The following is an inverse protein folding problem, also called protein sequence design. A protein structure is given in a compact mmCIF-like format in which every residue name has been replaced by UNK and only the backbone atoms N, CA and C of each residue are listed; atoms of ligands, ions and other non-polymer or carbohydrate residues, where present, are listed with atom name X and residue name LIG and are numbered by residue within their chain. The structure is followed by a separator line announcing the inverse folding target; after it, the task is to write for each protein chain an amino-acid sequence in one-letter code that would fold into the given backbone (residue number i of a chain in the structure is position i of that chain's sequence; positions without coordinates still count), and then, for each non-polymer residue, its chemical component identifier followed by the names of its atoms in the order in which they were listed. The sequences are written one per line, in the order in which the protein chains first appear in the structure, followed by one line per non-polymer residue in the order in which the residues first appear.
data_IF_096790740152
#
_entry.id   IF_096790740152
#
_cell.length_a   1.000
_cell.length_b   1.000
_cell.length_c   1.000
_cell.angle_alpha   90.00
_cell.angle_beta   90.00
_cell.angle_gamma   90.00
#
_symmetry.space_group_name_H-M   'P 1'
#
loop_
_entity.id
_entity.type
_entity.pdbx_description
1 polymer ?
#
# COMPACT_ATOMS: atom_id res chain seq x y z
N UNK A 1 -13.94 -49.30 69.54
CA UNK A 1 -14.49 -48.06 69.33
C UNK A 1 -13.89 -48.17 67.72
N UNK A 2 -14.94 -47.88 66.71
CA UNK A 2 -14.46 -47.85 65.67
C UNK A 2 -15.72 -47.67 64.62
N UNK A 3 -15.92 -46.05 64.48
CA UNK A 3 -16.50 -45.22 64.18
C UNK A 3 -16.47 -43.68 63.72
N UNK A 4 -14.97 -43.54 63.65
CA UNK A 4 -14.60 -42.29 63.09
C UNK A 4 -13.43 -41.69 62.20
N UNK A 5 -13.47 -42.44 61.23
CA UNK A 5 -12.30 -42.25 59.80
C UNK A 5 -13.06 -42.27 58.58
N UNK A 6 -14.27 -41.92 58.65
CA UNK A 6 -14.78 -42.29 57.24
C UNK A 6 -15.40 -40.98 56.16
N UNK A 7 -16.03 -39.95 57.33
CA UNK A 7 -16.30 -38.80 56.90
C UNK A 7 -15.46 -37.72 57.05
N UNK A 8 -14.02 -37.81 57.13
CA UNK A 8 -13.19 -36.61 56.21
C UNK A 8 -12.82 -36.83 54.96
N UNK A 9 -12.18 -37.96 54.75
CA UNK A 9 -11.99 -37.99 53.01
C UNK A 9 -13.20 -38.18 52.16
N UNK A 10 -14.36 -37.97 52.16
CA UNK A 10 -15.12 -37.99 51.29
C UNK A 10 -15.84 -36.35 51.42
N UNK A 11 -15.18 -35.87 52.60
CA UNK A 11 -15.59 -33.66 52.49
C UNK A 11 -14.43 -33.32 51.32
N UNK A 12 -13.28 -34.04 51.85
CA UNK A 12 -11.77 -33.40 51.12
C UNK A 12 -12.20 -33.58 49.70
N UNK A 13 -12.41 -34.93 49.35
CA UNK A 13 -12.28 -35.08 48.22
C UNK A 13 -13.21 -34.43 47.02
N UNK A 14 -14.70 -33.80 47.64
CA UNK A 14 -15.67 -33.06 47.15
C UNK A 14 -14.89 -31.78 46.88
N UNK A 15 -14.10 -31.16 48.22
CA UNK A 15 -13.66 -29.66 48.40
C UNK A 15 -12.51 -29.45 46.89
N UNK A 16 -11.77 -30.62 46.82
CA UNK A 16 -10.67 -30.60 45.85
C UNK A 16 -11.51 -30.78 44.75
N UNK A 17 -12.50 -31.97 44.39
CA UNK A 17 -12.92 -31.63 43.44
C UNK A 17 -13.93 -30.51 42.72
N UNK A 18 -14.37 -29.97 43.49
CA UNK A 18 -15.21 -28.37 43.85
C UNK A 18 -14.19 -27.70 43.45
N UNK A 19 -13.12 -27.50 44.15
CA UNK A 19 -11.63 -26.41 43.44
C UNK A 19 -11.27 -26.48 42.08
N UNK A 20 -10.74 -28.03 41.86
CA UNK A 20 -10.05 -28.09 40.74
C UNK A 20 -11.47 -27.61 39.58
N UNK A 21 -12.72 -28.33 39.95
CA UNK A 21 -13.50 -27.70 38.76
C UNK A 21 -13.68 -26.23 38.55
N UNK A 22 -13.42 -25.39 39.51
CA UNK A 22 -13.33 -23.65 39.54
C UNK A 22 -12.21 -23.30 38.99
N UNK A 23 -10.79 -24.14 38.89
CA UNK A 23 -9.80 -23.71 38.40
C UNK A 23 -9.80 -24.34 36.72
N UNK A 24 -10.82 -24.97 36.42
CA UNK A 24 -10.73 -25.52 35.17
C UNK A 24 -11.88 -24.49 34.30
N UNK A 25 -13.02 -23.73 35.21
CA UNK A 25 -13.97 -23.12 35.10
C UNK A 25 -13.42 -21.81 34.64
N UNK A 26 -12.14 -21.55 34.39
CA UNK A 26 -11.28 -20.24 34.43
C UNK A 26 -11.54 -19.91 32.48
N UNK A 27 -12.37 -20.58 31.65
CA UNK A 27 -12.71 -20.15 30.18
C UNK A 27 -12.86 -18.62 30.07
N UNK A 28 -12.10 -17.78 30.31
CA UNK A 28 -12.89 -16.41 30.56
C UNK A 28 -11.77 -15.28 30.28
N UNK A 29 -11.31 -15.49 29.73
CA UNK A 29 -10.05 -14.40 28.86
C UNK A 29 -10.57 -13.71 27.43
N UNK A 30 -10.34 -12.86 27.28
CA UNK A 30 -9.69 -11.88 26.31
C UNK A 30 -8.42 -11.68 26.34
N UNK A 31 -7.44 -12.72 25.10
CA UNK A 31 -5.84 -11.84 24.74
C UNK A 31 -6.19 -11.67 23.41
N UNK A 32 -5.77 -10.43 23.17
CA UNK A 32 -5.29 -9.66 21.96
C UNK A 32 -4.55 -9.11 21.74
N UNK A 33 -3.75 -9.01 20.72
CA UNK A 33 -2.57 -8.46 20.32
C UNK A 33 -3.08 -8.58 18.94
N UNK A 34 -2.92 -6.94 19.00
CA UNK A 34 -2.87 -5.89 17.43
C UNK A 34 -2.37 -5.70 17.33
N UNK A 35 -1.42 -5.38 16.22
CA UNK A 35 -0.10 -4.76 15.53
C UNK A 35 -1.18 -4.36 13.79
N UNK A 36 -0.77 -3.08 14.22
CA UNK A 36 -1.40 -2.24 12.86
C UNK A 36 0.10 -1.57 12.54
N UNK A 37 0.49 -2.27 10.81
CA UNK A 37 1.32 -1.76 10.55
C UNK A 37 1.02 -0.56 9.65
N UNK A 38 1.80 0.86 9.33
CA UNK A 38 1.65 1.88 8.84
C UNK A 38 1.93 2.22 7.43
N UNK A 39 1.95 2.81 6.59
CA UNK A 39 2.86 2.92 5.32
C UNK A 39 3.65 3.90 5.24
N UNK A 40 4.07 4.61 6.65
CA UNK A 40 5.16 5.93 7.08
C UNK A 40 6.30 4.75 7.76
N UNK A 41 6.30 3.40 7.71
CA UNK A 41 7.06 3.02 8.47
C UNK A 41 6.62 2.30 9.70
N UNK A 42 6.07 2.78 10.71
CA UNK A 42 5.76 2.89 11.88
C UNK A 42 4.28 1.58 11.65
N UNK A 43 4.32 1.43 13.46
CA UNK A 43 3.09 0.70 14.16
C UNK A 43 2.58 1.49 15.17
N UNK A 44 1.20 0.81 14.99
CA UNK A 44 0.31 1.24 16.09
C UNK A 44 0.25 -0.40 16.89
N UNK A 45 0.52 -0.37 17.65
CA UNK A 45 0.52 -1.57 18.60
C UNK A 45 -0.41 -1.71 19.44
N UNK A 46 -1.25 -2.53 19.66
CA UNK A 46 -1.85 -2.71 21.24
C UNK A 46 -2.83 -4.15 21.86
N UNK A 47 -2.71 -4.21 23.10
CA UNK A 47 -2.64 -5.18 23.70
C UNK A 47 -3.77 -5.61 24.72
N UNK A 48 -4.71 -6.01 24.71
CA UNK A 48 -5.75 -6.04 25.62
C UNK A 48 -5.93 -7.91 26.66
N UNK A 49 -5.76 -7.85 27.33
CA UNK A 49 -5.85 -8.92 28.26
C UNK A 49 -6.78 -8.42 29.39
N UNK A 50 -7.95 -9.15 29.22
CA UNK A 50 -8.89 -8.72 29.85
C UNK A 50 -9.79 -10.34 30.81
N UNK A 51 -10.19 -10.33 31.71
CA UNK A 51 -10.92 -11.34 32.47
C UNK A 51 -12.49 -11.78 32.56
N UNK A 52 -13.08 -12.49 32.69
CA UNK A 52 -15.15 -12.35 33.02
C UNK A 52 -14.85 -11.88 34.23
N UNK A 53 -15.82 -10.74 34.71
CA UNK A 53 -16.49 -10.33 36.42
C UNK A 53 -16.57 -11.45 36.72
N UNK A 54 -17.35 -12.41 36.27
CA UNK A 54 -18.15 -13.33 37.05
C UNK A 54 -17.04 -14.34 37.93
N UNK A 55 -15.58 -14.22 37.84
CA UNK A 55 -14.96 -14.96 38.59
C UNK A 55 -14.72 -14.61 39.55
N UNK A 56 -15.02 -13.03 40.07
CA UNK A 56 -14.38 -12.50 41.29
C UNK A 56 -13.25 -11.69 41.41
N UNK A 57 -13.03 -10.79 42.41
CA UNK A 57 -12.24 -10.08 42.29
C UNK A 57 -10.34 -10.52 42.48
N UNK A 58 -10.28 -11.76 43.71
CA UNK A 58 -9.17 -12.43 43.71
C UNK A 58 -7.84 -12.90 42.23
N UNK A 59 -8.38 -13.32 41.16
CA UNK A 59 -7.84 -13.73 40.05
C UNK A 59 -7.33 -12.16 39.59
N UNK A 60 -7.73 -11.19 40.04
CA UNK A 60 -7.76 -9.90 39.47
C UNK A 60 -6.33 -9.51 40.05
N UNK A 61 -5.16 -10.90 39.74
CA UNK A 61 -3.95 -10.05 40.30
C UNK A 61 -2.83 -10.27 38.82
N UNK A 62 -3.11 -11.57 38.31
CA UNK A 62 -2.46 -11.35 37.03
C UNK A 62 -2.36 -10.55 36.08
N UNK A 63 -3.77 -9.77 36.06
CA UNK A 63 -3.89 -8.25 34.92
C UNK A 63 -3.21 -6.83 36.09
N UNK A 64 -2.78 -6.98 36.95
CA UNK A 64 -1.78 -6.23 37.33
C UNK A 64 -0.79 -5.92 37.72
N UNK A 65 -0.04 -7.41 37.23
CA UNK A 65 1.19 -7.63 37.07
C UNK A 65 1.63 -7.45 36.00
N UNK A 66 0.52 -7.89 35.10
CA UNK A 66 1.01 -7.46 33.33
C UNK A 66 0.79 -6.16 33.11
N UNK A 67 -0.36 -5.21 33.66
CA UNK A 67 -0.68 -3.83 33.88
C UNK A 67 0.88 -3.54 33.93
N UNK A 68 1.17 -3.61 35.21
CA UNK A 68 2.51 -2.61 35.85
C UNK A 68 3.89 -2.97 34.87
N UNK A 69 4.03 -4.44 34.15
CA UNK A 69 5.25 -4.43 33.07
C UNK A 69 4.70 -3.44 31.75
N UNK A 70 3.41 -3.20 31.72
CA UNK A 70 3.51 -2.22 30.25
C UNK A 70 3.64 -0.57 30.71
N UNK A 71 3.09 -0.54 31.90
CA UNK A 71 3.64 0.65 32.99
C UNK A 71 4.93 1.33 32.60
N UNK A 72 6.09 0.39 33.34
CA UNK A 72 7.21 0.55 33.26
C UNK A 72 7.76 0.42 32.14
N UNK A 73 7.07 -0.25 31.25
CA UNK A 73 7.86 -0.29 29.74
C UNK A 73 7.44 1.20 28.87
N UNK A 74 6.57 2.12 29.50
CA UNK A 74 6.14 3.45 29.14
C UNK A 74 5.28 2.99 27.79
N UNK A 75 3.99 1.98 27.91
CA UNK A 75 2.70 2.44 27.27
C UNK A 75 1.75 2.60 27.78
N UNK A 76 0.78 3.45 27.20
CA UNK A 76 -0.57 4.10 27.37
C UNK A 76 -1.23 2.84 27.86
N UNK A 77 -2.34 3.28 29.23
CA UNK A 77 -3.23 2.29 29.54
C UNK A 77 -4.79 2.82 30.12
N UNK A 78 -5.78 1.66 29.43
CA UNK A 78 -6.57 2.03 29.25
C UNK A 78 -7.31 1.08 30.06
N UNK A 79 -8.79 1.14 30.91
CA UNK A 79 -9.46 0.70 31.60
C UNK A 79 -10.08 -0.51 30.67
N UNK A 80 -10.09 -1.36 29.92
CA UNK A 80 -10.84 -2.67 29.07
C UNK A 80 -12.35 -2.93 30.11
N UNK A 81 -13.31 -2.66 29.20
CA UNK A 81 -14.38 -3.46 29.77
C UNK A 81 -15.67 -3.13 28.93
N UNK A 82 -15.86 -4.71 28.64
CA UNK A 82 -16.79 -4.86 27.57
C UNK A 82 -17.88 -5.73 27.50
N UNK A 83 -18.94 -6.39 27.96
CA UNK A 83 -19.93 -7.74 27.93
C UNK A 83 -19.75 -7.35 29.83
N UNK A 84 -19.44 -8.58 29.76
CA UNK A 84 -19.02 -8.91 31.04
C UNK A 84 -17.11 -9.19 31.58
N UNK A 85 -16.25 -8.68 30.31
CA UNK A 85 -15.16 -8.72 30.76
C UNK A 85 -14.50 -7.33 31.19
N UNK A 86 -13.40 -7.38 32.01
CA UNK A 86 -12.88 -6.30 32.20
C UNK A 86 -11.20 -6.70 32.37
N UNK A 87 -10.35 -5.69 32.30
CA UNK A 87 -9.28 -5.64 32.70
C UNK A 87 -8.47 -4.15 31.98
N UNK A 88 -7.46 -4.54 31.43
CA UNK A 88 -6.86 -3.07 30.22
C UNK A 88 -6.29 -3.58 29.30
N UNK A 89 -6.31 -2.54 28.70
CA UNK A 89 -5.98 -2.17 27.33
C UNK A 89 -4.26 -1.63 27.35
N UNK A 90 -3.45 -2.13 26.50
CA UNK A 90 -2.26 -1.29 26.42
C UNK A 90 -2.20 -1.09 25.16
N UNK A 91 -1.70 0.44 24.97
CA UNK A 91 -1.42 0.86 23.41
C UNK A 91 0.04 1.71 23.43
N UNK A 92 0.67 1.04 22.29
CA UNK A 92 1.44 2.22 21.83
C UNK A 92 1.86 2.73 20.31
N UNK A 93 2.09 3.53 20.22
CA UNK A 93 1.19 4.08 18.35
C UNK A 93 3.07 4.78 17.96
N UNK A 94 2.60 4.76 16.67
CA UNK A 94 4.30 5.41 15.91
C UNK A 94 5.43 4.57 16.44
N UNK A 95 5.50 3.47 16.61
CA UNK A 95 7.13 2.58 16.72
C UNK A 95 7.55 2.58 15.60
N UNK A 96 8.71 2.83 15.10
CA UNK A 96 9.17 2.42 13.81
C UNK A 96 9.40 0.88 14.24
N UNK A 97 9.26 0.27 12.86
CA UNK A 97 9.09 -0.95 12.82
C UNK A 97 10.70 -1.78 13.23
N UNK A 98 11.91 -1.37 13.11
CA UNK A 98 12.52 -1.70 13.34
C UNK A 98 13.53 -1.67 14.83
N UNK A 99 12.53 -0.91 15.40
CA UNK A 99 12.21 -0.79 17.10
C UNK A 99 10.90 -1.80 17.77
N UNK A 100 10.41 -2.45 16.90
CA UNK A 100 8.87 -3.01 17.34
C UNK A 100 9.16 -4.22 18.43
N UNK A 101 10.55 -5.20 17.85
CA UNK A 101 11.07 -6.10 18.69
C UNK A 101 11.25 -5.83 19.93
N UNK A 102 12.29 -4.53 20.01
CA UNK A 102 12.68 -3.69 21.20
C UNK A 102 11.59 -3.63 21.98
N UNK A 103 10.84 -2.58 21.88
CA UNK A 103 9.78 -2.53 22.57
C UNK A 103 8.44 -3.31 23.01
N UNK A 104 8.23 -4.37 22.09
CA UNK A 104 7.96 -5.73 22.57
C UNK A 104 8.37 -6.28 23.72
N UNK A 105 9.62 -6.57 23.51
CA UNK A 105 10.55 -7.67 24.25
C UNK A 105 10.58 -6.71 25.70
N UNK A 106 10.36 -5.59 25.95
CA UNK A 106 10.49 -4.63 27.31
C UNK A 106 9.52 -4.88 28.15
N UNK A 107 8.69 -5.42 27.61
CA UNK A 107 7.20 -5.92 28.36
C UNK A 107 7.71 -7.13 28.99
N UNK A 108 8.56 -7.94 28.65
CA UNK A 108 8.30 -9.53 28.90
C UNK A 108 7.62 -10.28 28.58
N UNK A 109 6.85 -10.06 27.89
CA UNK A 109 5.12 -10.59 27.20
C UNK A 109 5.13 -11.53 25.95
N UNK A 110 6.20 -10.62 24.94
CA UNK A 110 6.65 -11.08 23.53
C UNK A 110 7.80 -12.22 23.19
N UNK A 111 8.32 -12.38 24.16
CA UNK A 111 9.37 -13.28 24.01
C UNK A 111 9.25 -14.17 22.88
N UNK A 112 10.32 -14.35 22.21
CA UNK A 112 10.30 -15.25 20.51
C UNK A 112 9.35 -14.39 19.60
N UNK A 113 9.16 -13.19 19.89
CA UNK A 113 8.62 -12.53 18.49
C UNK A 113 9.76 -11.89 17.69
N UNK A 114 9.79 -11.77 16.79
CA UNK A 114 10.58 -11.18 15.80
C UNK A 114 10.06 -10.49 14.59
N UNK A 115 10.48 -9.41 14.17
CA UNK A 115 10.25 -8.64 12.98
C UNK A 115 11.06 -8.05 11.99
N UNK A 116 11.57 -8.54 10.67
CA UNK A 116 12.81 -7.95 10.40
C UNK A 116 12.56 -7.69 8.28
N UNK A 117 13.11 -6.94 7.86
CA UNK A 117 13.28 -6.40 6.74
C UNK A 117 13.89 -7.72 6.29
N UNK A 118 13.75 -8.71 5.13
CA UNK A 118 14.32 -9.61 4.29
C UNK A 118 14.35 -9.49 2.72
N UNK A 119 14.14 -8.23 2.40
CA UNK A 119 14.13 -7.62 0.58
C UNK A 119 13.63 -5.91 1.03
N UNK A 120 14.22 -5.36 0.01
CA UNK A 120 13.83 -3.81 -0.17
C UNK A 120 12.35 -3.39 0.22
N UNK A 121 11.39 -3.31 1.25
CA UNK A 121 10.44 -2.95 1.52
C UNK A 121 9.56 -4.42 1.90
N UNK A 122 10.46 -5.44 2.03
CA UNK A 122 9.63 -6.98 2.24
C UNK A 122 9.48 -7.52 3.74
N UNK A 123 8.97 -7.98 4.44
CA UNK A 123 8.97 -7.94 6.05
C UNK A 123 8.42 -8.89 6.05
N UNK A 124 9.19 -10.36 7.55
CA UNK A 124 8.81 -11.55 8.04
C UNK A 124 8.47 -10.93 9.09
N UNK A 125 7.59 -11.56 9.56
CA UNK A 125 7.04 -11.52 11.29
C UNK A 125 6.58 -13.02 11.55
N UNK A 126 7.64 -13.07 12.86
CA UNK A 126 8.17 -14.84 13.11
C UNK A 126 7.77 -14.42 14.79
N UNK A 127 6.81 -15.36 15.37
CA UNK A 127 6.41 -15.58 16.81
C UNK A 127 5.90 -16.58 16.94
N UNK A 128 7.26 -17.20 17.83
CA UNK A 128 7.49 -18.41 18.61
C UNK A 128 6.22 -18.35 19.47
N UNK A 129 5.16 -18.82 19.41
CA UNK A 129 3.61 -19.14 21.01
C UNK A 129 4.01 -19.88 21.59
N UNK A 130 4.75 -21.23 20.82
CA UNK A 130 4.36 -22.65 21.70
C UNK A 130 4.28 -22.73 23.31
N UNK A 131 5.12 -21.81 23.64
CA UNK A 131 5.27 -21.99 25.09
C UNK A 131 3.64 -21.31 25.95
N UNK A 132 3.30 -20.00 25.11
CA UNK A 132 1.76 -19.82 25.53
C UNK A 132 0.76 -20.51 25.38
N UNK A 133 0.68 -21.62 24.21
CA UNK A 133 -0.20 -22.38 23.68
C UNK A 133 0.09 -23.26 24.72
N UNK A 134 1.39 -24.31 25.34
CA UNK A 134 1.20 -25.01 26.47
C UNK A 134 0.76 -24.72 27.65
N UNK A 135 1.22 -23.75 27.96
CA UNK A 135 0.81 -23.30 29.28
C UNK A 135 -1.04 -23.00 29.48
N UNK A 136 -1.78 -22.43 28.28
CA UNK A 136 -2.92 -22.47 28.34
C UNK A 136 -3.74 -23.79 28.36
N UNK A 137 -3.10 -24.36 27.06
CA UNK A 137 -3.55 -26.11 27.03
C UNK A 137 -2.96 -27.06 28.33
N UNK A 138 -2.15 -26.61 29.15
CA UNK A 138 -2.23 -26.79 30.38
C UNK A 138 -3.18 -26.66 31.65
N UNK A 139 -3.50 -25.48 31.65
CA UNK A 139 -4.47 -25.16 31.75
C UNK A 139 -5.80 -25.44 32.17
N UNK A 140 -6.11 -26.54 30.83
CA UNK A 140 -7.26 -26.63 30.09
C UNK A 140 -8.06 -25.59 29.53
N UNK A 141 -7.34 -24.82 29.15
CA UNK A 141 -7.68 -23.68 28.02
C UNK A 141 -8.10 -24.65 26.68
N UNK A 142 -9.42 -24.47 25.82
CA UNK A 142 -9.05 -24.42 24.13
C UNK A 142 -9.90 -23.53 23.32
N UNK A 143 -10.30 -23.52 22.23
CA UNK A 143 -11.29 -22.68 21.50
C UNK A 143 -12.41 -22.84 21.71
N UNK A 144 -13.24 -23.97 21.45
CA UNK A 144 -14.21 -24.53 22.19
C UNK A 144 -14.90 -24.05 23.27
N UNK A 145 -13.62 -23.84 24.14
CA UNK A 145 -13.79 -23.49 25.77
C UNK A 145 -14.11 -22.15 25.92
N UNK A 146 -13.19 -21.57 25.84
CA UNK A 146 -13.32 -20.31 25.24
C UNK A 146 -14.18 -19.25 24.52
N UNK A 147 -14.61 -19.55 23.24
CA UNK A 147 -15.76 -19.27 22.57
C UNK A 147 -17.47 -19.35 23.48
N UNK A 148 -17.45 -20.41 24.01
CA UNK A 148 -18.38 -20.93 25.00
C UNK A 148 -19.12 -20.00 25.41
N UNK A 149 -17.87 -19.34 25.97
CA UNK A 149 -18.25 -18.06 27.15
C UNK A 149 -18.12 -16.60 26.71
N UNK A 150 -17.10 -16.47 25.09
CA UNK A 150 -17.22 -15.12 24.29
C UNK A 150 -15.74 -14.78 24.91
N UNK A 151 -14.73 -15.67 24.73
CA UNK A 151 -13.56 -15.32 25.43
C UNK A 151 -12.52 -15.94 24.04
N UNK A 152 -11.71 -15.55 24.30
CA UNK A 152 -10.90 -15.53 22.52
C UNK A 152 -9.28 -15.32 23.10
N UNK A 153 -8.03 -16.10 22.17
CA UNK A 153 -6.57 -15.57 22.20
C UNK A 153 -6.62 -15.83 21.11
N UNK A 154 -5.88 -14.43 20.35
CA UNK A 154 -5.82 -14.45 19.04
C UNK A 154 -4.58 -12.49 19.02
N UNK A 155 -3.58 -13.43 17.82
CA UNK A 155 -2.98 -12.10 17.19
C UNK A 155 -3.55 -11.71 15.96
N UNK A 156 -4.37 -10.15 15.78
CA UNK A 156 -4.50 -9.70 14.09
C UNK A 156 -2.82 -8.81 13.64
N UNK A 157 -2.92 -9.14 12.74
CA UNK A 157 -2.17 -8.27 11.96
C UNK A 157 -2.50 -7.47 10.97
N UNK A 158 -2.57 -6.00 10.66
CA UNK A 158 -2.96 -5.28 9.64
C UNK A 158 -1.80 -4.52 8.91
N UNK A 159 -2.00 -4.61 7.73
CA UNK A 159 -0.46 -4.37 6.81
C UNK A 159 -0.97 -3.34 5.83
N UNK A 160 0.10 -2.22 5.55
CA UNK A 160 -0.47 -1.66 4.35
C UNK A 160 -0.34 -2.13 2.72
N UNK A 161 0.63 -2.46 2.62
CA UNK A 161 0.87 -3.58 1.18
C UNK A 161 0.50 -5.16 1.49
N UNK A 162 0.49 -5.87 0.58
CA UNK A 162 0.06 -7.13 0.33
C UNK A 162 0.71 -8.38 1.38
N UNK A 163 -0.17 -9.07 1.82
CA UNK A 163 0.56 -10.52 2.35
C UNK A 163 0.65 -11.37 1.12
N UNK A 164 2.32 -11.47 1.25
CA UNK A 164 2.95 -12.27 0.00
C UNK A 164 2.71 -13.68 0.34
N UNK A 165 2.93 -13.81 1.87
CA UNK A 165 2.71 -15.12 2.20
C UNK A 165 2.53 -15.63 3.91
N UNK A 166 1.41 -16.27 4.57
CA UNK A 166 1.09 -16.04 5.50
C UNK A 166 0.68 -18.09 5.86
N UNK A 167 0.75 -18.10 7.95
CA UNK A 167 0.14 -19.49 8.07
C UNK A 167 -1.26 -18.76 8.83
N UNK A 168 -1.75 -17.78 8.77
CA UNK A 168 -2.63 -17.47 9.74
C UNK A 168 -4.19 -17.66 8.25
N UNK A 169 -5.37 -16.80 9.08
CA UNK A 169 -6.47 -16.06 8.21
C UNK A 169 -6.27 -15.14 7.43
N UNK A 170 -6.29 -15.02 6.17
CA UNK A 170 -6.55 -13.41 6.05
C UNK A 170 -7.57 -12.76 5.54
N UNK A 171 -7.92 -12.02 5.49
CA UNK A 171 -9.17 -10.97 4.83
C UNK A 171 -9.09 -11.06 3.30
N UNK A 172 -10.10 -11.01 2.69
CA UNK A 172 -10.25 -11.23 1.47
C UNK A 172 -9.95 -9.80 0.51
N UNK A 173 -9.46 -8.81 0.75
CA UNK A 173 -8.83 -7.70 0.74
C UNK A 173 -7.50 -7.95 1.00
N UNK A 174 -6.92 -8.70 1.62
CA UNK A 174 -5.37 -8.62 2.09
C UNK A 174 -4.73 -8.52 3.50
N UNK A 175 -5.45 -7.18 3.23
CA UNK A 175 -4.65 -6.36 4.17
C UNK A 175 -4.67 -6.57 5.90
N UNK A 176 -5.20 -7.72 6.39
CA UNK A 176 -5.16 -8.14 7.65
C UNK A 176 -5.41 -10.07 7.15
N UNK A 177 -4.76 -10.14 8.63
CA UNK A 177 -4.41 -11.57 9.08
C UNK A 177 -4.76 -11.35 10.36
N UNK A 178 -5.93 -12.38 10.86
CA UNK A 178 -6.28 -12.83 12.05
C UNK A 178 -5.87 -14.50 12.59
N UNK A 179 -5.05 -14.75 13.44
CA UNK A 179 -4.34 -15.78 14.06
C UNK A 179 -4.89 -16.52 14.94
N UNK A 180 -5.73 -17.37 15.07
CA UNK A 180 -6.63 -18.20 16.71
C UNK A 180 -5.37 -19.09 17.40
N UNK A 181 -5.08 -18.57 18.98
CA UNK A 181 -3.87 -19.62 19.27
C UNK A 181 -4.00 -21.34 19.50
N UNK A 182 -5.06 -21.28 19.33
CA UNK A 182 -5.58 -22.46 19.51
C UNK A 182 -5.69 -23.57 18.41
N UNK A 183 -5.11 -22.96 17.14
CA UNK A 183 -4.96 -23.70 15.86
C UNK A 183 -3.82 -23.79 15.38
N UNK A 184 -2.79 -22.86 16.09
CA UNK A 184 -1.69 -22.58 15.75
C UNK A 184 -1.17 -24.29 16.38
N UNK A 185 -0.09 -24.71 15.86
CA UNK A 185 0.80 -25.71 16.78
C UNK A 185 1.50 -24.94 17.46
N UNK A 186 2.71 -24.36 17.07
CA UNK A 186 4.65 -23.56 16.94
C UNK A 186 4.47 -22.59 16.71
N UNK A 187 4.43 -22.31 15.71
CA UNK A 187 4.71 -20.22 15.48
C UNK A 187 3.13 -19.68 14.46
N UNK A 188 3.31 -18.28 14.72
CA UNK A 188 2.53 -17.94 13.95
C UNK A 188 3.69 -16.77 13.03
N UNK A 189 3.57 -16.62 11.60
CA UNK A 189 4.50 -16.44 10.07
C UNK A 189 3.31 -15.57 9.39
N UNK A 190 4.32 -14.30 8.80
CA UNK A 190 3.79 -13.49 7.71
C UNK A 190 4.88 -13.42 7.10
N UNK A 191 4.58 -13.02 5.78
CA UNK A 191 5.69 -12.01 4.86
C UNK A 191 4.63 -11.43 4.01
N UNK A 192 5.07 -9.88 4.57
CA UNK A 192 4.17 -8.66 3.56
C UNK A 192 5.30 -7.96 3.09
N UNK A 193 4.47 -6.59 2.21
CA UNK A 193 4.70 -5.53 1.60
C UNK A 193 4.96 -4.57 2.36
N UNK A 194 5.91 -3.24 2.80
CA UNK A 194 5.82 -2.33 3.63
C UNK A 194 5.32 -1.24 2.33
N UNK A 195 5.29 -1.31 1.02
CA UNK A 195 5.60 -0.56 -0.11
C UNK A 195 3.60 -0.18 -0.33
N UNK A 196 3.97 1.53 0.19
CA UNK A 196 2.16 1.08 0.76
C UNK A 196 1.12 1.30 -0.14
N UNK A 197 0.31 0.42 -0.34
CA UNK A 197 -1.05 0.30 -0.96
C UNK A 197 -0.55 1.02 -2.12
N UNK A 198 0.53 0.18 -3.32
CA UNK A 198 0.90 0.80 -4.39
C UNK A 198 -0.39 -0.29 -5.31
N UNK A 199 -1.93 0.81 -5.07
CA UNK A 199 -3.20 0.31 -5.79
C UNK A 199 -2.84 -0.10 -7.07
N UNK A 200 -2.93 -1.15 -7.41
CA UNK A 200 -2.40 -1.61 -8.51
C UNK A 200 -3.97 -1.55 -9.02
N UNK A 201 -4.02 -0.76 -10.84
CA UNK A 201 -4.92 -0.59 -11.35
C UNK A 201 -5.79 -1.47 -11.73
N UNK A 202 -7.15 -1.71 -11.59
CA UNK A 202 -7.69 -3.31 -11.94
C UNK A 202 -8.00 -3.02 -13.39
N UNK A 203 -8.38 -2.22 -14.14
CA UNK A 203 -7.61 -2.12 -15.58
C UNK A 203 -6.53 -1.05 -15.90
N UNK A 204 -6.14 -1.72 -16.84
CA UNK A 204 -4.97 -0.57 -17.68
C UNK A 204 -5.64 -0.54 -19.59
N UNK A 205 -5.17 0.70 -20.30
CA UNK A 205 -5.62 0.94 -21.45
C UNK A 205 -4.64 1.76 -21.69
N UNK A 206 -4.26 0.93 -22.90
CA UNK A 206 -2.89 1.60 -23.80
C UNK A 206 -2.99 1.71 -25.06
N UNK A 207 -3.67 2.82 -26.13
CA UNK A 207 -4.15 3.13 -27.11
C UNK A 207 -3.22 3.88 -27.87
N UNK A 208 -2.60 3.05 -29.03
CA UNK A 208 -1.36 3.09 -29.72
C UNK A 208 -1.62 3.85 -31.04
N UNK A 209 -1.37 5.49 -31.01
CA UNK A 209 -1.46 5.99 -32.04
C UNK A 209 -0.64 6.23 -33.76
N UNK A 210 -1.53 6.68 -34.63
CA UNK A 210 -0.88 6.65 -36.17
C UNK A 210 0.20 7.34 -36.27
N UNK A 211 0.52 8.24 -35.43
CA UNK A 211 1.64 9.31 -35.44
C UNK A 211 3.08 9.05 -34.37
N UNK A 212 2.85 7.76 -33.87
CA UNK A 212 3.99 6.92 -32.80
C UNK A 212 3.71 7.86 -31.36
N UNK A 213 2.35 7.90 -31.10
CA UNK A 213 1.80 8.55 -29.75
C UNK A 213 1.62 6.89 -28.83
N UNK A 214 1.62 7.08 -27.90
CA UNK A 214 0.26 6.15 -26.85
C UNK A 214 -0.50 7.30 -25.83
N UNK A 215 -1.32 6.97 -26.08
CA UNK A 215 -2.62 7.71 -24.97
C UNK A 215 -2.53 6.35 -23.80
N UNK A 216 -2.68 6.64 -22.85
CA UNK A 216 -2.35 5.30 -21.48
C UNK A 216 -3.32 6.09 -20.07
N UNK A 217 -4.62 4.92 -19.81
CA UNK A 217 -5.43 5.48 -18.87
C UNK A 217 -5.19 4.24 -17.81
N UNK A 218 -5.13 4.40 -16.57
CA UNK A 218 -4.99 3.29 -15.78
C UNK A 218 -6.42 3.70 -14.26
N UNK A 219 -7.32 2.71 -14.18
CA UNK A 219 -8.73 2.77 -13.57
C UNK A 219 -8.63 2.21 -12.24
N UNK A 220 -8.66 2.80 -11.07
CA UNK A 220 -8.86 2.13 -9.62
C UNK A 220 -9.78 2.18 -9.23
N UNK A 221 -10.52 1.03 -8.40
CA UNK A 221 -11.83 0.65 -7.63
C UNK A 221 -11.15 0.93 -6.41
N UNK A 222 -12.38 1.76 -5.30
CA UNK A 222 -12.34 1.27 -3.87
C UNK A 222 -11.62 2.20 -3.21
N UNK A 223 -11.12 3.31 -3.87
CA UNK A 223 -10.19 4.46 -3.01
C UNK A 223 -10.22 4.59 -1.83
N UNK A 224 -9.56 5.15 -0.81
CA UNK A 224 -9.96 5.56 0.37
C UNK A 224 -9.57 6.95 0.45
N UNK A 225 -8.17 6.95 -0.18
CA UNK A 225 -6.96 8.19 0.02
C UNK A 225 -6.69 8.87 -1.16
N UNK A 226 -6.87 9.91 -1.57
CA UNK A 226 -5.99 10.83 -2.60
C UNK A 226 -4.61 11.00 -2.46
N UNK A 227 -4.06 11.32 -1.30
CA UNK A 227 -2.84 11.68 -1.23
C UNK A 227 -2.02 10.85 -1.83
N UNK A 228 -2.00 9.49 -2.10
CA UNK A 228 -1.50 8.46 -2.51
C UNK A 228 -0.92 8.19 -4.11
N UNK A 229 -2.02 9.80 -4.65
CA UNK A 229 -1.95 9.83 -6.32
C UNK A 229 -1.18 11.21 -6.64
N UNK A 230 -0.65 11.82 -5.70
CA UNK A 230 0.20 13.29 -5.60
C UNK A 230 1.43 13.09 -6.38
N UNK A 231 2.23 11.85 -6.28
CA UNK A 231 3.45 11.69 -6.93
C UNK A 231 2.66 11.16 -8.38
N UNK A 232 1.94 10.76 -9.63
CA UNK A 232 1.64 10.84 -10.30
C UNK A 232 1.09 12.47 -10.70
N UNK A 233 0.46 13.09 -10.03
CA UNK A 233 0.44 14.65 -10.24
C UNK A 233 2.24 15.39 -10.67
N UNK A 234 2.62 14.92 -9.82
CA UNK A 234 4.08 15.62 -10.42
C UNK A 234 4.67 14.71 -11.19
N UNK A 235 4.70 13.68 -11.94
CA UNK A 235 4.78 13.05 -13.02
C UNK A 235 3.80 13.86 -13.89
N UNK A 236 2.83 13.97 -14.09
CA UNK A 236 1.90 14.83 -14.88
C UNK A 236 0.89 14.08 -15.54
N UNK A 237 0.82 13.14 -14.60
CA UNK A 237 -0.70 12.49 -14.93
C UNK A 237 -2.22 13.11 -14.78
N UNK A 238 -3.25 12.95 -15.53
CA UNK A 238 -4.43 14.06 -15.24
C UNK A 238 -5.06 13.06 -14.21
N UNK A 239 -5.81 13.26 -13.34
CA UNK A 239 -6.14 12.47 -12.19
C UNK A 239 -7.62 13.06 -12.18
N UNK A 240 -8.23 12.01 -12.54
CA UNK A 240 -9.74 12.07 -12.32
C UNK A 240 -11.20 11.17 -11.43
N UNK A 241 -11.45 11.09 -10.20
CA UNK A 241 -12.21 10.02 -10.08
C UNK A 241 -12.91 10.86 -8.81
N UNK A 242 -13.52 9.82 -7.74
CA UNK A 242 -13.77 10.09 -6.10
C UNK A 242 -13.28 8.72 -4.92
N UNK A 243 -14.36 7.90 -5.52
CA UNK A 243 -14.28 6.84 -5.25
C UNK A 243 -13.17 5.54 -6.63
N UNK A 244 -13.97 5.95 -7.36
CA UNK A 244 -13.31 5.35 -8.46
C UNK A 244 -12.42 6.24 -9.43
N UNK A 245 -11.23 5.95 -9.55
CA UNK A 245 -10.03 7.22 -9.99
C UNK A 245 -9.66 6.42 -11.41
N UNK A 246 -9.64 7.23 -11.83
CA UNK A 246 -8.49 7.14 -13.72
C UNK A 246 -7.71 8.30 -13.12
N UNK A 247 -5.78 7.72 -13.25
CA UNK A 247 -5.03 8.08 -13.94
C UNK A 247 -4.95 8.34 -15.85
N UNK A 248 -4.72 9.14 -16.50
CA UNK A 248 -4.44 9.05 -17.15
C UNK A 248 -3.49 10.03 -18.35
N UNK A 249 -2.76 10.05 -19.09
CA UNK A 249 -1.60 10.63 -20.22
C UNK A 249 -1.30 10.77 -21.21
N UNK A 250 -2.11 11.24 -22.24
CA UNK A 250 -2.25 11.33 -23.31
C UNK A 250 -0.47 12.28 -23.98
N UNK A 251 -0.43 11.47 -25.47
CA UNK A 251 0.46 11.66 -26.24
C UNK A 251 1.53 11.42 -25.84
N UNK A 252 2.20 10.69 -25.13
CA UNK A 252 3.00 9.90 -24.77
C UNK A 252 3.61 9.53 -26.03
N UNK A 253 5.24 10.12 -25.98
CA UNK A 253 6.14 9.72 -27.29
C UNK A 253 6.41 7.74 -27.40
N UNK A 254 6.26 6.98 -27.85
CA UNK A 254 6.39 5.49 -27.88
C UNK A 254 8.06 5.37 -27.71
N UNK A 255 9.01 6.05 -27.81
CA UNK A 255 9.98 5.92 -27.52
C UNK A 255 10.58 6.11 -26.35
N UNK A 256 9.24 6.33 -25.45
CA UNK A 256 9.72 6.92 -23.55
C UNK A 256 8.50 6.41 -22.79
N UNK A 257 7.42 4.72 -23.71
CA UNK A 257 6.22 4.60 -23.54
C UNK A 257 7.15 3.40 -22.00
N UNK A 258 7.84 2.61 -22.54
CA UNK A 258 8.74 1.75 -21.13
C UNK A 258 9.13 2.65 -20.31
N UNK A 259 10.06 3.40 -20.27
CA UNK A 259 9.98 4.34 -19.33
C UNK A 259 9.05 4.52 -18.59
N UNK A 260 8.23 5.10 -19.22
CA UNK A 260 7.04 5.62 -18.54
C UNK A 260 6.27 4.58 -17.67
N UNK A 261 5.81 3.76 -17.96
CA UNK A 261 5.11 2.62 -17.16
C UNK A 261 5.70 1.94 -16.22
N UNK A 262 7.07 1.78 -16.40
CA UNK A 262 7.99 1.15 -15.65
C UNK A 262 8.64 2.15 -14.16
N UNK A 263 8.51 3.40 -14.66
CA UNK A 263 8.93 4.58 -13.69
C UNK A 263 7.54 5.08 -12.83
N UNK A 264 6.21 4.11 -12.70
CA UNK A 264 4.91 4.61 -11.92
C UNK A 264 5.26 3.72 -10.82
N UNK A 265 6.15 2.78 -10.65
CA UNK A 265 6.04 1.39 -10.10
C UNK A 265 4.78 0.96 -9.85
N UNK A 266 3.49 1.22 -10.77
CA UNK A 266 2.40 0.39 -10.54
C UNK A 266 2.36 -1.16 -11.07
N UNK A 267 3.57 -1.51 -11.07
CA UNK A 267 3.03 -3.09 -11.62
C UNK A 267 3.47 -3.21 -12.70
N UNK A 268 3.82 -2.65 -13.31
CA UNK A 268 4.56 -2.91 -14.90
C UNK A 268 6.30 -2.95 -14.88
N UNK A 269 6.62 -3.38 -13.87
CA UNK A 269 8.03 -4.00 -13.25
C UNK A 269 8.42 -3.97 -14.34
N UNK A 270 8.12 -5.92 -15.26
CA UNK A 270 8.65 -6.19 -16.59
C UNK A 270 8.43 -6.37 -17.71
N UNK A 271 7.34 -4.61 -18.21
CA UNK A 271 7.08 -4.44 -18.87
C UNK A 271 7.98 -3.69 -20.16
N UNK A 272 8.10 -3.80 -21.27
CA UNK A 272 8.95 -3.60 -22.25
C UNK A 272 7.99 -3.39 -23.63
N UNK A 273 8.26 -2.55 -24.29
CA UNK A 273 8.16 -1.52 -25.66
C UNK A 273 9.13 -1.39 -26.92
N UNK A 274 9.50 -2.04 -27.68
CA UNK A 274 10.67 -2.10 -29.21
C UNK A 274 10.17 -2.17 -29.97
N UNK A 275 10.52 -1.11 -30.78
CA UNK A 275 10.92 -1.10 -32.07
C UNK A 275 11.61 -1.88 -33.13
N UNK A 276 11.34 -3.01 -34.11
CA UNK A 276 12.23 -3.16 -35.23
C UNK A 276 12.01 -3.53 -36.22
N UNK A 277 13.20 -2.80 -37.68
CA UNK A 277 13.10 -3.03 -38.98
C UNK A 277 11.25 -2.92 -39.20
N UNK A 278 10.56 -1.88 -38.39
CA UNK A 278 9.16 -1.24 -38.77
C UNK A 278 7.95 -2.32 -37.90
N UNK A 279 8.08 -3.22 -37.14
CA UNK A 279 7.47 -4.00 -36.87
C UNK A 279 7.65 -3.39 -34.69
N UNK A 280 6.52 -2.99 -34.14
CA UNK A 280 6.72 -2.78 -32.76
C UNK A 280 6.20 -4.49 -32.11
N UNK A 281 7.13 -4.23 -31.09
CA UNK A 281 6.72 -5.41 -30.22
C UNK A 281 6.60 -5.05 -28.64
N UNK A 282 5.30 -4.79 -28.48
CA UNK A 282 4.88 -5.20 -26.41
C UNK A 282 4.97 -6.57 -26.08
N UNK A 283 6.07 -6.75 -24.98
CA UNK A 283 5.81 -8.07 -24.30
C UNK A 283 6.00 -7.25 -22.68
N UNK A 284 5.31 -8.48 -21.91
CA UNK A 284 5.02 -8.40 -20.39
C UNK A 284 4.93 -9.54 -19.68
N UNK A 285 5.49 -9.72 -18.58
CA UNK A 285 5.70 -10.94 -17.53
C UNK A 285 4.62 -9.78 -16.61
N UNK A 286 3.25 -10.13 -16.71
CA UNK A 286 1.49 -9.79 -15.76
C UNK A 286 1.46 -10.67 -15.27
N UNK A 287 2.05 -12.14 -15.11
CA UNK A 287 1.26 -13.44 -14.35
C UNK A 287 0.93 -13.49 -12.82
N UNK A 288 -0.38 -13.63 -12.63
CA UNK A 288 -0.88 -13.16 -11.54
C UNK A 288 -1.14 -11.81 -10.89
N UNK A 289 -1.11 -10.95 -11.56
CA UNK A 289 -1.65 -9.77 -11.46
C UNK A 289 -3.18 -9.67 -11.63
N UNK A 290 -3.86 -9.54 -10.44
CA UNK A 290 -5.20 -8.85 -10.70
C UNK A 290 -6.02 -7.85 -11.43
N UNK A 291 -5.58 -7.90 -12.83
CA UNK A 291 -5.94 -6.29 -13.80
C UNK A 291 -6.38 -7.10 -14.88
N UNK A 292 -7.35 -5.79 -15.49
CA UNK A 292 -7.63 -6.37 -16.84
C UNK A 292 -7.09 -5.45 -17.83
N UNK A 293 -6.34 -5.84 -19.04
CA UNK A 293 -5.15 -5.08 -20.03
C UNK A 293 -5.97 -4.83 -21.30
N UNK A 294 -6.45 -4.34 -21.60
CA UNK A 294 -6.67 -3.45 -22.85
C UNK A 294 -5.49 -2.50 -24.05
N UNK A 295 -5.66 -2.87 -25.00
CA UNK A 295 -4.39 -2.42 -26.00
C UNK A 295 -4.83 -2.18 -27.16
N UNK A 296 -5.15 -0.56 -27.34
CA UNK A 296 -5.84 0.07 -28.90
C UNK A 296 -4.53 -0.31 -29.87
N UNK A 297 -4.75 -0.87 -31.17
CA UNK A 297 -3.49 -0.83 -31.91
C UNK A 297 -4.18 0.02 -33.18
N UNK A 298 -3.29 0.47 -33.48
CA UNK A 298 -3.46 1.84 -34.82
C UNK A 298 -3.55 1.23 -35.70
N UNK A 299 -3.76 -0.09 -36.18
CA UNK A 299 -4.23 -1.10 -37.50
C UNK A 299 -3.87 -2.75 -36.34
N UNK A 300 -4.63 -3.79 -37.14
CA UNK A 300 -4.88 -4.93 -36.98
C UNK A 300 -3.43 -5.40 -36.71
N UNK A 301 -3.45 -6.56 -35.16
CA UNK A 301 -2.22 -7.17 -35.39
C UNK A 301 -1.27 -7.92 -36.36
N UNK A 302 -0.29 -8.57 -35.98
CA UNK A 302 0.44 -9.37 -36.70
C UNK A 302 0.56 -10.93 -36.05
N UNK A 303 1.09 -10.86 -35.03
CA UNK A 303 0.98 -11.96 -33.65
C UNK A 303 0.66 -11.21 -32.45
N UNK A 304 -0.62 -12.24 -31.81
CA UNK A 304 -0.70 -11.53 -30.69
C UNK A 304 -0.85 -12.80 -29.43
N UNK A 305 -1.37 -12.67 -28.30
CA UNK A 305 -1.83 -14.20 -27.88
C UNK A 305 -3.04 -13.10 -26.81
N UNK A 306 -3.86 -12.70 -27.10
CA UNK A 306 -4.89 -11.89 -26.20
C UNK A 306 -6.21 -12.76 -25.86
N UNK A 307 -6.72 -12.92 -25.05
CA UNK A 307 -8.20 -13.33 -24.62
C UNK A 307 -9.32 -13.24 -25.70
N UNK A 308 -9.14 -12.33 -26.04
CA UNK A 308 -10.39 -11.53 -26.92
C UNK A 308 -9.38 -10.47 -27.97
N UNK A 309 -10.10 -10.31 -29.02
CA UNK A 309 -9.33 -9.49 -30.19
C UNK A 309 -10.33 -9.21 -31.44
N UNK A 310 -10.76 -8.00 -31.33
CA UNK A 310 -11.92 -7.53 -32.40
C UNK A 310 -11.12 -6.37 -33.43
N UNK A 311 -10.95 -6.44 -34.37
CA UNK A 311 -10.64 -5.48 -35.46
C UNK A 311 -8.96 -5.24 -35.19
N UNK A 312 -8.84 -4.31 -34.37
CA UNK A 312 -7.63 -3.67 -33.19
C UNK A 312 -7.40 -3.32 -31.90
N UNK A 313 -8.41 -4.20 -31.01
CA UNK A 313 -8.81 -4.19 -29.40
C UNK A 313 -8.35 -5.41 -28.96
N UNK A 314 -7.09 -4.91 -28.24
CA UNK A 314 -6.58 -6.64 -27.50
C UNK A 314 -7.09 -6.83 -26.29
N UNK A 315 -7.87 -7.51 -25.63
CA UNK A 315 -8.21 -7.71 -24.54
C UNK A 315 -7.52 -8.86 -23.36
N UNK A 316 -7.05 -8.50 -22.42
CA UNK A 316 -6.36 -9.78 -21.55
C UNK A 316 -6.92 -9.60 -20.17
N UNK A 317 -7.36 -11.23 -19.72
CA UNK A 317 -7.59 -11.01 -18.03
C UNK A 317 -6.37 -11.52 -17.27
N UNK A 318 -5.25 -10.80 -16.68
CA UNK A 318 -3.88 -11.53 -15.86
C UNK A 318 -4.16 -11.78 -15.36
N UNK A 319 -5.17 -11.95 -14.40
CA UNK A 319 -5.51 -13.06 -13.22
C UNK A 319 -5.78 -14.57 -13.45
N UNK A 320 -5.71 -14.86 -15.21
CA UNK A 320 -5.57 -16.68 -15.57
C UNK A 320 -4.59 -16.83 -16.79
N UNK A 321 -3.60 -15.67 -16.43
CA UNK A 321 -2.57 -15.89 -17.42
C UNK A 321 -1.36 -17.03 -17.23
N UNK A 322 -0.85 -18.11 -17.81
CA UNK A 322 0.58 -18.89 -17.59
C UNK A 322 0.91 -18.60 -18.48
N UNK A 323 1.35 -17.48 -19.51
CA UNK A 323 2.17 -17.18 -20.54
C UNK A 323 2.21 -15.29 -20.77
N UNK A 324 2.65 -14.69 -20.72
CA UNK A 324 3.47 -13.37 -20.48
C UNK A 324 2.75 -12.95 -21.71
N UNK A 325 2.22 -11.76 -21.50
CA UNK A 325 1.35 -10.86 -22.60
C UNK A 325 2.48 -10.71 -23.90
N UNK A 326 2.05 -10.76 -25.08
CA UNK A 326 2.89 -10.56 -26.15
C UNK A 326 1.89 -10.20 -27.47
N UNK A 327 2.21 -8.96 -28.10
CA UNK A 327 1.69 -8.04 -29.39
C UNK A 327 2.50 -7.90 -30.36
N UNK A 328 2.56 -8.33 -31.34
CA UNK A 328 3.44 -7.40 -32.69
C UNK A 328 2.87 -6.72 -33.60
N UNK A 329 2.96 -5.56 -33.66
CA UNK A 329 2.11 -4.80 -34.51
C UNK A 329 2.56 -3.86 -35.71
N UNK A 330 2.18 -3.41 -36.63
CA UNK A 330 2.92 -2.24 -37.40
C UNK A 330 2.12 -1.00 -37.86
N UNK A 331 2.41 0.10 -37.56
CA UNK A 331 1.99 1.49 -37.50
C UNK A 331 1.81 1.51 -39.09
N UNK A 332 1.22 1.51 -40.12
CA UNK A 332 0.66 1.80 -41.20
C UNK A 332 0.70 3.38 -41.70
N UNK A 333 1.33 3.97 -41.68
CA UNK A 333 1.08 5.43 -42.31
C UNK A 333 -0.20 5.76 -43.05
N UNK A 334 -0.95 6.60 -42.22
CA UNK A 334 -1.83 7.54 -42.99
C UNK A 334 -1.81 8.00 -44.48
N UNK A 335 -2.17 6.52 -45.61
CA UNK A 335 -1.57 6.89 -46.57
C UNK A 335 -2.39 8.15 -47.51
N UNK A 336 -1.74 9.35 -47.51
CA UNK A 336 -2.19 10.58 -47.61
C UNK A 336 -3.12 10.45 -48.53
N UNK A 337 -4.41 11.09 -48.82
CA UNK A 337 -5.45 10.23 -49.93
C UNK A 337 -5.06 10.55 -51.76
N UNK A 338 -4.41 9.99 -52.23
CA UNK A 338 -4.27 10.54 -53.80
C UNK A 338 -5.31 11.03 -54.47
N UNK A 339 -6.36 10.78 -53.74
CA UNK A 339 -7.33 11.37 -54.83
C UNK A 339 -7.59 12.95 -54.59
N UNK A 340 -7.02 13.61 -53.20
CA UNK A 340 -6.82 14.59 -52.96
C UNK A 340 -5.59 15.50 -53.76
N UNK A 341 -4.60 14.40 -54.10
CA UNK A 341 -3.60 15.31 -55.26
C UNK A 341 -3.74 15.44 -55.97
N UNK A 342 -4.43 14.39 -56.94
CA UNK A 342 -5.32 14.36 -57.84
C UNK A 342 -6.36 15.17 -58.12
N UNK A 343 -7.24 15.74 -57.36
CA UNK A 343 -7.74 17.01 -57.28
C UNK A 343 -6.99 18.28 -56.94
N UNK A 344 -6.02 18.05 -56.58
CA UNK A 344 -5.39 19.70 -56.39
C UNK A 344 -4.69 19.50 -57.89
N UNK A 345 -4.09 18.49 -58.27
CA UNK A 345 -3.36 18.51 -59.58
C UNK A 345 -4.47 18.69 -60.98
N UNK A 346 -5.15 17.77 -61.00
CA UNK A 346 -6.45 18.19 -61.68
C UNK A 346 -6.88 19.66 -61.52
N UNK A 347 -7.35 20.15 -60.79
CA UNK A 347 -8.28 21.93 -60.57
C UNK A 347 -6.80 22.50 -61.13
N UNK A 348 -5.57 22.21 -61.24
CA UNK A 348 -4.40 22.94 -61.66
C UNK A 348 -4.65 22.99 -63.08
N UNK A 349 -4.91 21.78 -63.27
CA UNK A 349 -4.64 21.77 -64.57
C UNK A 349 -5.84 22.12 -66.06
N UNK A 350 -7.00 22.17 -65.19
CA UNK A 350 -8.25 22.27 -65.51
C UNK A 350 -8.63 24.24 -65.67
N UNK A 351 -7.82 24.39 -65.04
CA UNK A 351 -7.34 26.59 -64.33
C UNK A 351 -6.50 26.92 -65.56
N UNK A 352 -5.79 25.88 -66.12
CA UNK A 352 -4.39 26.54 -67.05
C UNK A 352 -5.43 26.03 -68.25
N UNK A 353 -6.68 25.22 -68.54
CA UNK A 353 -7.05 25.24 -70.04
C UNK A 353 -7.57 26.78 -69.85
N UNK A 354 -8.56 26.71 -68.89
CA UNK A 354 -9.12 27.96 -68.70
C UNK A 354 -8.51 29.13 -69.17
N UNK A 355 -7.52 29.35 -68.42
CA UNK A 355 -7.21 30.64 -68.74
C UNK A 355 -6.12 30.58 -69.87
N UNK A 356 -6.14 29.37 -70.56
CA UNK A 356 -5.15 29.52 -71.86
C UNK A 356 -6.53 30.02 -72.69
N UNK A 357 -7.90 29.39 -72.64
CA UNK A 357 -8.76 29.90 -73.76
C UNK A 357 -9.15 31.14 -73.61
N UNK A 358 -9.29 31.86 -72.26
CA UNK A 358 -9.62 33.48 -72.16
C UNK A 358 -8.58 33.86 -72.82
N UNK A 359 -7.34 33.67 -73.00
CA UNK A 359 -5.82 34.63 -73.18
C UNK A 359 -6.38 34.48 -74.72
N UNK A 360 -6.85 33.21 -75.34
CA UNK A 360 -6.87 33.08 -76.76
C UNK A 360 -8.03 33.81 -77.19
N UNK A 361 -9.01 33.88 -76.53
CA UNK A 361 -10.59 35.08 -77.12
C UNK A 361 -10.16 36.58 -76.74
N UNK A 362 -9.23 36.69 -75.11
CA UNK A 362 -9.06 38.37 -75.26
C UNK A 362 -7.65 38.59 -76.48
N UNK A 363 -6.92 37.70 -76.81
CA UNK A 363 -6.26 38.21 -78.05
C UNK A 363 -6.52 38.32 -79.14
N UNK A 364 -7.60 37.47 -79.49
CA UNK A 364 -8.94 37.83 -80.39
C UNK A 364 -9.44 38.86 -80.74
N UNK A 365 -9.59 40.23 -79.99
CA UNK A 365 -10.53 40.93 -79.24
C UNK A 365 -9.86 42.53 -78.75
N UNK A 366 -8.62 42.37 -79.21
CA UNK A 366 -8.21 43.69 -79.15
C UNK A 366 -7.17 44.10 -79.94
N UNK A 367 -7.77 45.36 -80.75
CA UNK A 367 -7.69 46.03 -81.99
C UNK A 367 -8.36 47.13 -81.84
N UNK A 368 -7.51 48.49 -82.48
CA UNK A 368 -8.20 49.76 -82.13
C UNK A 368 -8.72 49.88 -80.37
N UNK A 369 -8.18 51.33 -79.76
CA UNK A 369 -7.43 52.54 -80.02
C UNK A 369 -8.50 53.88 -79.87
N UNK A 370 -8.89 54.69 -79.62
CA UNK A 370 -7.51 55.56 -78.64
C UNK A 370 -8.55 56.44 -78.21
N UNK A 371 -7.49 57.37 -76.70
CA UNK A 371 -8.45 58.40 -76.27
C UNK A 371 -8.36 59.77 -76.50
N UNK A 372 -7.73 60.86 -76.30
CA UNK A 372 -7.28 60.69 -74.71
C UNK A 372 -8.77 61.74 -74.20
N UNK A 373 -8.57 62.80 -72.89
CA UNK A 373 -7.11 64.07 -72.63
C UNK A 373 -7.85 64.21 -70.89
N UNK A 374 -6.91 65.32 -70.51
CA UNK A 374 -6.99 65.72 -69.49
C UNK A 374 -7.99 67.01 -68.91
N UNK A 375 -7.39 67.66 -67.54
CA UNK A 375 -6.83 67.73 -66.93
C UNK A 375 -6.91 67.57 -65.31
N UNK A 376 -5.72 67.89 -64.09
CA UNK A 376 -5.58 67.93 -62.89
C UNK A 376 -4.83 69.22 -62.24
N UNK A 377 -5.70 69.28 -61.19
CA UNK A 377 -4.08 70.41 -60.31
C UNK A 377 -3.70 69.69 -58.61
N UNK A 378 -2.17 69.75 -59.09
CA UNK A 378 -1.19 70.39 -58.12
C UNK A 378 -1.80 71.03 -56.78
N UNK A 379 -1.45 70.66 -55.55
CA UNK A 379 -0.63 69.74 -54.75
C UNK A 379 -0.32 69.81 -53.28
N UNK A 380 0.36 69.15 -52.54
CA UNK A 380 1.26 69.43 -51.74
C UNK A 380 1.53 68.30 -50.56
N UNK A 381 2.67 68.53 -49.48
CA UNK A 381 3.27 67.13 -48.51
C UNK A 381 3.26 67.85 -47.41
N UNK A 382 3.07 67.38 -46.10
CA UNK A 382 4.46 66.80 -45.16
C UNK A 382 3.81 66.20 -44.45
N UNK A 383 5.17 65.58 -43.85
CA UNK A 383 5.59 64.79 -42.56
C UNK A 383 4.54 63.68 -41.81
N UNK A 384 4.83 62.85 -41.34
CA UNK A 384 4.26 61.72 -41.03
C UNK A 384 4.64 61.98 -38.85
N UNK A 385 3.50 61.80 -38.36
CA UNK A 385 3.73 61.04 -36.59
C UNK A 385 4.23 59.63 -36.78
N UNK A 386 3.99 58.91 -35.16
CA UNK A 386 4.44 58.07 -35.22
C UNK A 386 3.96 57.26 -34.16
N UNK A 387 3.18 56.09 -34.21
CA UNK A 387 2.76 55.27 -33.21
C UNK A 387 1.18 55.36 -32.45
N UNK A 388 0.74 54.76 -31.88
CA UNK A 388 0.81 53.77 -30.94
C UNK A 388 -0.02 52.50 -31.43
N UNK A 389 0.50 51.01 -31.26
CA UNK A 389 0.07 49.52 -30.69
C UNK A 389 -1.34 49.22 -29.80
N UNK A 390 -1.72 48.26 -30.93
CA UNK A 390 -3.37 48.08 -30.36
C UNK A 390 -3.25 47.49 -29.13
N UNK A 391 -4.15 48.03 -27.91
CA UNK A 391 -3.97 47.59 -26.59
C UNK A 391 -4.79 46.05 -26.03
N UNK A 392 -3.95 45.26 -25.37
CA UNK A 392 -4.83 43.64 -25.08
C UNK A 392 -6.44 44.10 -23.87
N UNK A 393 -7.11 43.44 -23.93
CA UNK A 393 -8.23 43.29 -23.05
C UNK A 393 -8.02 43.19 -21.57
N UNK A 394 -8.67 43.95 -20.87
CA UNK A 394 -8.57 43.59 -19.53
C UNK A 394 -9.47 43.00 -19.03
N UNK A 395 -9.21 42.46 -17.64
CA UNK A 395 -10.31 41.66 -17.28
C UNK A 395 -10.58 42.11 -15.94
N UNK A 396 -11.59 41.85 -15.51
CA UNK A 396 -12.90 42.37 -14.67
C UNK A 396 -12.27 42.50 -13.03
N UNK A 397 -12.41 43.35 -12.47
CA UNK A 397 -11.68 43.68 -11.17
C UNK A 397 -12.74 42.97 -10.06
N UNK A 398 -12.21 42.08 -9.22
CA UNK A 398 -12.90 41.62 -7.87
C UNK A 398 -12.97 42.51 -7.09
N UNK A 399 -13.68 42.56 -5.97
CA UNK A 399 -13.70 43.42 -4.80
C UNK A 399 -12.92 43.08 -3.41
N UNK A 400 -11.79 43.74 -3.32
CA UNK A 400 -11.18 43.84 -1.74
C UNK A 400 -11.36 42.63 -0.50
N UNK A 401 -10.77 41.39 -1.10
CA UNK A 401 -10.63 40.60 0.23
C UNK A 401 -9.82 41.14 1.89
N UNK A 402 -10.29 40.61 2.64
CA UNK A 402 -9.32 41.16 3.85
C UNK A 402 -8.12 40.36 3.69
N UNK A 403 -7.07 40.93 4.33
CA UNK A 403 -5.64 40.40 4.21
C UNK A 403 -5.81 39.94 5.97
N UNK A 404 -5.43 38.21 5.65
CA UNK A 404 -5.29 37.52 6.85
C UNK A 404 -4.07 38.19 7.68
N UNK A 405 -4.26 38.43 9.00
CA UNK A 405 -3.12 38.76 10.15
C UNK A 405 -2.19 37.48 9.83
N UNK A 406 -0.93 37.72 9.75
CA UNK A 406 0.03 36.98 9.98
C UNK A 406 0.03 36.41 11.18
N UNK A 407 0.11 34.92 11.93
CA UNK A 407 -0.02 34.11 12.58
C UNK A 407 1.47 34.92 13.72
N UNK A 408 0.68 35.25 15.14
CA UNK A 408 1.74 35.63 16.12
C UNK A 408 2.82 34.68 16.48
N UNK A 409 4.39 34.97 16.46
CA UNK A 409 5.26 34.38 15.99
C UNK A 409 5.18 33.42 17.55
N UNK A 410 5.56 32.39 17.34
CA UNK A 410 5.80 31.66 19.59
C UNK A 410 6.80 32.25 20.12
N UNK A 411 6.14 32.55 21.12
CA UNK A 411 7.26 33.20 22.38
C UNK A 411 8.16 32.52 22.52
N UNK A 412 9.17 32.06 22.15
CA UNK A 412 10.66 31.41 22.64
C UNK A 412 10.57 31.46 23.85
N UNK A 413 10.15 30.86 25.29
CA UNK A 413 10.31 30.90 26.45
C UNK A 413 12.02 30.16 26.47
N UNK A 414 12.50 31.21 27.23
CA UNK A 414 14.05 30.34 27.51
C UNK A 414 14.18 28.99 27.93
N UNK A 415 15.00 28.41 27.74
CA UNK A 415 15.63 27.08 28.08
C UNK A 415 15.23 26.85 29.93
N UNK A 416 14.39 26.52 30.51
CA UNK A 416 14.49 25.97 31.97
C UNK A 416 15.76 24.74 31.71
N UNK A 417 17.04 25.83 32.31
CA UNK A 417 18.18 24.98 32.68
C UNK A 417 17.47 24.09 34.01
N UNK A 418 18.02 22.69 33.81
CA UNK A 418 17.88 22.09 34.93
C UNK A 418 18.78 22.42 36.27
N UNK A 419 18.46 22.67 37.62
CA UNK A 419 19.40 22.54 38.58
C UNK A 419 19.79 21.39 38.99
N UNK A 420 21.19 20.90 39.15
CA UNK A 420 21.85 19.82 38.99
C UNK A 420 21.58 19.67 40.48
N UNK A 421 21.08 18.11 41.04
CA UNK A 421 20.69 17.36 41.75
C UNK A 421 21.37 17.92 43.30
N UNK A 422 20.70 18.38 44.51
CA UNK A 422 21.27 18.83 45.99
C UNK A 422 21.97 17.23 46.74
N UNK A 423 23.26 16.75 45.92
CA UNK A 423 23.82 15.52 46.68
C UNK A 423 22.96 15.25 48.20
N UNK A 424 22.90 14.62 49.39
CA UNK A 424 22.14 14.21 50.35
C UNK A 424 23.84 12.96 50.75
N UNK A 425 24.13 13.53 51.31
CA UNK A 425 25.30 12.53 52.11
C UNK A 425 25.08 11.53 52.71
N UNK A 426 26.00 9.96 51.93
CA UNK A 426 26.07 8.95 52.80
C UNK A 426 25.54 8.81 54.42
N UNK A 427 24.61 7.90 54.43
CA UNK A 427 24.76 6.76 55.18
C UNK A 427 24.67 5.21 55.27
N UNK A 428 26.07 4.44 55.57
CA UNK A 428 26.80 3.60 55.74
C UNK A 428 25.58 2.42 56.62
N UNK A 429 24.80 1.17 56.25
CA UNK A 429 24.63 -0.12 56.76
C UNK A 429 23.92 -0.98 55.53
N UNK A 430 24.07 -2.11 56.00
CA UNK A 430 24.70 -3.18 56.51
C UNK A 430 23.89 -4.36 56.38
N UNK A 431 23.51 -5.04 55.84
CA UNK A 431 22.86 -6.48 55.84
C UNK A 431 22.26 -6.51 54.50
N UNK A 432 22.55 -8.14 53.83
CA UNK A 432 22.85 -9.01 54.65
C UNK A 432 21.78 -10.71 54.28
N UNK A 433 22.05 -11.16 53.05
CA UNK A 433 21.50 -12.67 52.50
C UNK A 433 20.05 -12.44 52.12
N UNK A 434 19.97 -13.63 51.89
CA UNK A 434 20.65 -14.78 50.74
C UNK A 434 20.12 -14.81 49.54
N UNK A 435 21.11 -15.30 48.32
CA UNK A 435 20.50 -16.21 47.37
C UNK A 435 20.39 -17.49 47.11
N UNK A 436 18.91 -17.95 46.74
CA UNK A 436 18.08 -19.41 46.27
C UNK A 436 19.11 -19.81 45.52
N UNK A 437 19.80 -21.02 45.39
CA UNK A 437 21.01 -21.20 44.09
C UNK A 437 20.36 -22.12 43.03
N UNK A 438 20.63 -22.27 41.90
CA UNK A 438 20.48 -23.05 40.77
C UNK A 438 21.47 -24.02 41.02
N UNK A 439 20.56 -25.14 40.90
CA UNK A 439 21.08 -26.82 40.87
C UNK A 439 22.45 -26.72 39.80
N UNK A 440 23.91 -27.02 39.96
CA UNK A 440 24.71 -28.00 39.20
C UNK A 440 24.40 -29.09 38.12
N UNK A 441 24.32 -29.32 37.30
CA UNK A 441 24.16 -30.26 36.44
C UNK A 441 25.87 -30.53 35.54
N UNK A 442 26.08 -31.88 36.58
CA UNK A 442 27.55 -32.31 35.96
C UNK A 442 27.85 -32.60 35.26
N UNK A 443 29.19 -32.40 34.39
CA UNK A 443 29.51 -32.84 33.24
C UNK A 443 29.48 -34.40 33.12
N UNK A 444 29.60 -34.98 31.66
CA UNK A 444 29.84 -36.67 31.48
C UNK A 444 30.94 -36.28 30.36
N UNK A 445 31.91 -37.35 30.70
CA UNK A 445 33.09 -36.92 29.87
C UNK A 445 33.30 -38.20 28.82
N UNK A 446 33.92 -37.47 27.50
CA UNK A 446 33.53 -38.71 27.06
C UNK A 446 33.79 -40.21 26.76
N UNK A 447 33.05 -41.12 26.11
CA UNK A 447 33.44 -42.52 25.19
C UNK A 447 34.32 -42.55 23.96
N UNK A 448 34.98 -43.05 23.89
CA UNK A 448 35.14 -43.04 22.10
C UNK A 448 35.24 -44.65 22.01
N UNK A 449 35.14 -45.11 20.69
CA UNK A 449 34.36 -46.11 20.09
C UNK A 449 34.93 -47.40 20.32
N UNK A 450 34.03 -48.52 20.66
CA UNK A 450 34.64 -50.07 20.46
C UNK A 450 34.16 -50.84 19.30
N UNK A 451 34.57 -51.48 18.93
CA UNK A 451 34.32 -52.44 17.39
C UNK A 451 33.72 -53.88 17.94
N UNK A 452 33.03 -54.29 16.82
CA UNK A 452 32.44 -56.15 16.74
C UNK A 452 31.02 -56.32 17.41
N UNK A 453 30.72 -57.52 17.12
CA UNK A 453 30.26 -57.89 15.78
C UNK A 453 29.69 -59.23 15.82
N UNK A 454 29.05 -60.09 15.47
CA UNK A 454 28.28 -61.36 15.09
C UNK A 454 27.22 -61.40 16.39
N UNK A 455 25.98 -61.91 16.48
CA UNK A 455 25.34 -63.36 15.85
C UNK A 455 24.11 -63.06 15.15
#
# INVERSE_FOLDING_TARGET
MEQKRISTVRKLSVFVLVFAIVFALAGCVRYEARSRVNADGTVDFSFVYAMSTDLGSDLSTGTKDAQKAFADAGWDLEEYKEDKYSGFRAVKKHIPLEDLEKELNKTGSFNGFSLREVDDGEYVLEWDVSSLTSDASSQGLSKDYLSQYGGYMRFVLEVPGEVIETNGSASKDGSSIEWNFFEINDSIYAKFSLSGGVVLPSAATIAVNKDKTADVSLDFEDVEDMEQFDDLEEMGWDISGDSDVTASQEGVDLEDLEDLLVTTELGFDDFTFSEKDGIYTLEWDASGKAMNLTVELPNEAEEENADSSDDNVLEWDLSEMEEPVSAQFKIKKAGFPILLVAIIGGSILVAGIVILVIVLIVRKKKNKGDGPKKPSPVVEVPAAPIQPSPIAPQSPAFPQQYAPQAPAAPQVNAPYVPQPPVNPTAYTSGSGLPNPGLPQIGSVPPQGPDNNAQN
#
